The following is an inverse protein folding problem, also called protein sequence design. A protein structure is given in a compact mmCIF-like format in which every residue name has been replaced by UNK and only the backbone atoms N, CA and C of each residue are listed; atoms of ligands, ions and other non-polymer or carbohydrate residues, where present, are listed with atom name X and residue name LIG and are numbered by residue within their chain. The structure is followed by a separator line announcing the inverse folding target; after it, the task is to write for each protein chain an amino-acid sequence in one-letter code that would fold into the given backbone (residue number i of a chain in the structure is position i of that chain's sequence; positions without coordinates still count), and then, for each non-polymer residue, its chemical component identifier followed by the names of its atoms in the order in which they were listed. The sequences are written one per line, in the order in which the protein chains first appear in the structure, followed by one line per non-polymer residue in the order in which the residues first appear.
data_IF_095397484940
#
_entry.id   IF_095397484940
#
_cell.length_a   1.000
_cell.length_b   1.000
_cell.length_c   1.000
_cell.angle_alpha   90.00
_cell.angle_beta   90.00
_cell.angle_gamma   90.00
#
_symmetry.space_group_name_H-M   'P 1'
#
loop_
_entity.id
_entity.type
_entity.pdbx_description
1 polymer ?
#
# COMPACT_ATOMS: atom_id res chain seq x y z
N UNK A 1 -25.62 -0.42 -19.58
CA UNK A 1 -24.65 0.44 -19.98
C UNK A 1 -24.36 1.43 -19.14
N UNK A 2 -23.11 1.33 -18.18
CA UNK A 2 -22.99 2.66 -17.06
C UNK A 2 -22.25 3.15 -17.86
N UNK A 3 -22.73 4.98 -17.22
CA UNK A 3 -21.90 5.73 -17.92
C UNK A 3 -21.28 6.40 -17.15
N UNK A 4 -19.78 6.95 -17.05
CA UNK A 4 -19.05 7.52 -15.99
C UNK A 4 -18.34 8.60 -16.18
N UNK A 5 -18.31 9.96 -15.86
CA UNK A 5 -17.11 10.94 -15.82
C UNK A 5 -15.99 10.33 -16.28
N UNK A 6 -15.43 11.14 -17.35
CA UNK A 6 -14.38 10.47 -18.03
C UNK A 6 -13.15 11.50 -17.21
N UNK A 7 -11.77 10.47 -16.64
CA UNK A 7 -11.13 11.62 -15.69
C UNK A 7 -9.62 11.53 -16.58
N UNK A 8 -9.92 12.98 -16.93
CA UNK A 8 -8.49 13.40 -18.06
C UNK A 8 -7.17 13.01 -17.69
N UNK A 9 -6.90 12.94 -16.45
CA UNK A 9 -5.75 13.22 -15.22
C UNK A 9 -5.11 11.33 -15.23
N UNK A 10 -6.52 10.68 -15.31
CA UNK A 10 -6.11 9.44 -15.36
C UNK A 10 -6.16 8.84 -14.07
N UNK A 11 -5.67 7.28 -13.78
CA UNK A 11 -5.61 6.71 -12.56
C UNK A 11 -4.51 7.31 -11.66
N UNK A 12 -4.44 6.39 -10.35
CA UNK A 12 -3.21 6.95 -9.54
C UNK A 12 -1.97 6.60 -10.26
N UNK A 13 -1.88 5.10 -11.12
CA UNK A 13 -0.75 4.42 -11.94
C UNK A 13 0.05 5.70 -12.53
N UNK A 14 -1.06 6.41 -13.48
CA UNK A 14 -0.14 7.77 -13.97
C UNK A 14 0.16 8.33 -13.66
N UNK A 15 -0.27 8.80 -12.25
CA UNK A 15 -0.25 9.78 -11.45
C UNK A 15 1.18 9.49 -10.84
N UNK A 16 1.24 8.60 -9.95
CA UNK A 16 2.68 8.14 -9.47
C UNK A 16 4.08 8.02 -10.53
N UNK A 17 3.90 7.28 -11.85
CA UNK A 17 4.30 7.48 -13.22
C UNK A 17 5.00 8.86 -13.59
N UNK A 18 4.40 9.50 -13.74
CA UNK A 18 4.88 11.02 -14.67
C UNK A 18 5.40 11.72 -13.30
N UNK A 19 4.71 11.76 -12.02
CA UNK A 19 5.08 12.63 -10.74
C UNK A 19 6.15 12.49 -9.59
N UNK A 20 6.06 11.05 -9.37
CA UNK A 20 6.59 10.49 -7.95
C UNK A 20 7.79 11.44 -7.55
N UNK A 21 8.64 11.93 -8.22
CA UNK A 21 10.10 12.55 -7.67
C UNK A 21 9.53 14.15 -7.27
N UNK A 22 8.57 14.94 -7.97
CA UNK A 22 8.04 15.73 -7.85
C UNK A 22 7.16 16.02 -7.28
N UNK A 23 6.29 15.44 -6.98
CA UNK A 23 5.22 15.37 -5.73
C UNK A 23 5.85 15.22 -4.35
N UNK A 24 5.79 16.03 -3.72
CA UNK A 24 5.97 16.76 -2.23
C UNK A 24 5.27 15.72 -1.31
N UNK A 25 5.95 14.92 -0.39
CA UNK A 25 5.23 14.08 0.94
C UNK A 25 3.92 14.81 1.26
N UNK A 26 3.76 16.05 1.03
CA UNK A 26 2.69 16.93 1.45
C UNK A 26 1.61 16.64 0.62
N UNK A 27 1.80 16.49 -0.51
CA UNK A 27 1.01 16.34 -1.62
C UNK A 27 0.63 15.15 -1.40
N UNK A 28 1.39 13.96 -1.78
CA UNK A 28 1.22 12.94 -1.14
C UNK A 28 0.35 12.37 -0.14
N UNK A 29 0.49 12.94 0.59
CA UNK A 29 0.05 13.01 1.92
C UNK A 29 -1.87 13.46 1.98
N UNK A 30 -2.50 14.24 1.57
CA UNK A 30 -3.45 14.91 0.71
C UNK A 30 -4.17 13.91 0.18
N UNK A 31 -3.06 13.50 -0.91
CA UNK A 31 -4.08 12.29 -2.14
C UNK A 31 -4.30 11.08 -1.42
N UNK A 32 -3.26 10.80 0.23
CA UNK A 32 -3.93 9.95 0.38
C UNK A 32 -4.78 9.96 1.40
N UNK A 33 -4.96 10.89 1.87
CA UNK A 33 -6.32 11.64 2.62
C UNK A 33 -7.31 11.43 1.83
N UNK A 34 -7.58 11.82 1.07
CA UNK A 34 -8.95 11.69 -0.03
C UNK A 34 -9.22 10.48 -0.68
N UNK A 35 -8.67 9.91 -0.64
CA UNK A 35 -8.35 8.26 -1.29
C UNK A 35 -8.75 7.71 0.35
N UNK A 36 -8.86 7.76 1.38
CA UNK A 36 -9.11 7.06 2.72
C UNK A 36 -10.47 7.82 2.93
N UNK A 37 -10.70 8.94 2.63
CA UNK A 37 -11.63 9.61 2.81
C UNK A 37 -13.07 8.51 1.82
N UNK A 38 -12.66 8.30 0.59
CA UNK A 38 -13.75 8.42 -0.42
C UNK A 38 -13.97 6.54 0.25
N UNK A 39 -12.89 6.08 0.52
CA UNK A 39 -13.11 4.13 1.03
C UNK A 39 -13.90 4.58 2.00
N UNK A 40 -13.33 5.18 3.32
CA UNK A 40 -14.34 5.35 4.50
C UNK A 40 -16.12 5.48 4.15
N UNK A 41 -16.00 6.54 3.31
CA UNK A 41 -17.62 6.84 2.80
C UNK A 41 -18.43 5.72 1.81
N UNK A 42 -17.80 4.82 1.38
CA UNK A 42 -18.41 3.43 0.89
C UNK A 42 -18.19 2.41 2.15
N UNK A 43 -17.48 2.28 3.08
CA UNK A 43 -17.32 1.26 4.38
C UNK A 43 -18.76 1.88 4.86
N UNK A 44 -19.07 3.25 5.27
CA UNK A 44 -19.86 3.61 5.98
C UNK A 44 -21.72 3.27 5.31
N UNK A 45 -21.66 3.04 4.14
CA UNK A 45 -22.77 2.59 3.08
C UNK A 45 -22.91 0.78 3.51
N UNK A 46 -22.09 0.66 4.27
CA UNK A 46 -21.82 -0.76 3.96
C UNK A 46 -21.29 -1.95 3.47
N UNK A 47 -20.79 -1.13 2.51
CA UNK A 47 -20.07 -1.82 1.04
C UNK A 47 -18.85 -2.23 1.26
N UNK A 48 -18.30 -3.26 0.21
CA UNK A 48 -16.87 -3.59 0.84
C UNK A 48 -16.65 -3.44 -1.10
N UNK A 49 -15.65 -2.84 -1.05
CA UNK A 49 -15.15 -2.36 -2.57
C UNK A 49 -14.30 -3.54 -3.24
N UNK A 50 -13.46 -4.77 -2.82
CA UNK A 50 -13.23 -5.67 -3.33
C UNK A 50 -12.52 -6.18 -3.98
N UNK A 51 -12.18 -5.37 -4.83
CA UNK A 51 -10.95 -4.84 -6.19
C UNK A 51 -10.19 -3.28 -6.21
N UNK A 52 -10.05 -3.44 -4.54
CA UNK A 52 -9.48 -1.99 -4.13
C UNK A 52 -8.12 -1.86 -4.22
N UNK A 53 -7.92 -1.34 -5.14
CA UNK A 53 -6.00 -0.79 -6.35
C UNK A 53 -5.99 0.35 -7.27
N UNK A 54 -4.73 0.76 -7.11
CA UNK A 54 -3.95 2.15 -7.43
C UNK A 54 -4.64 2.35 -9.08
N UNK A 55 -5.06 0.93 -9.81
CA UNK A 55 -6.02 1.44 -11.01
C UNK A 55 -7.65 1.97 -11.06
N UNK A 56 -7.82 1.70 -9.98
CA UNK A 56 -9.45 1.71 -9.20
C UNK A 56 -9.47 3.40 -8.63
N UNK A 57 -8.37 4.14 -8.55
CA UNK A 57 -8.73 5.64 -7.69
C UNK A 57 -8.32 6.66 -9.09
N UNK A 58 -8.91 7.40 -9.40
CA UNK A 58 -9.09 7.93 -10.51
C UNK A 58 -8.62 9.72 -10.02
N UNK A 59 -8.00 10.11 -11.13
CA UNK A 59 -8.08 12.12 -10.46
C UNK A 59 -8.83 12.93 -11.97
N UNK A 60 -9.74 13.80 -11.54
CA UNK A 60 -10.24 14.80 -12.21
C UNK A 60 -9.90 16.04 -11.65
N UNK A 61 -10.49 17.05 -12.42
CA UNK A 61 -10.13 18.37 -12.55
C UNK A 61 -11.43 18.94 -12.35
N UNK A 62 -11.90 19.45 -11.13
CA UNK A 62 -13.41 19.76 -10.87
C UNK A 62 -13.59 21.49 -10.86
N UNK A 63 -14.38 21.61 -11.77
CA UNK A 63 -15.07 23.13 -12.12
C UNK A 63 -13.52 24.08 -12.60
N UNK A 64 -14.12 25.41 -12.26
CA UNK A 64 -13.41 26.59 -12.62
C UNK A 64 -12.18 27.47 -11.92
N UNK A 65 -11.70 26.04 -10.88
CA UNK A 65 -10.63 26.43 -9.86
C UNK A 65 -9.92 25.22 -9.89
N UNK A 66 -9.55 24.30 -10.55
CA UNK A 66 -8.56 23.57 -10.84
C UNK A 66 -8.53 22.38 -9.66
N UNK A 67 -9.45 22.54 -9.00
CA UNK A 67 -9.20 21.36 -7.60
C UNK A 67 -9.13 20.19 -7.82
N UNK A 68 -7.90 19.51 -7.58
CA UNK A 68 -8.01 17.89 -7.96
C UNK A 68 -9.28 16.86 -7.60
N UNK A 69 -9.87 16.37 -8.02
CA UNK A 69 -10.64 15.90 -7.55
C UNK A 69 -10.31 14.14 -7.55
N UNK A 70 -10.38 13.75 -6.45
CA UNK A 70 -9.79 11.93 -6.52
C UNK A 70 -11.32 10.99 -6.05
N UNK A 71 -11.29 10.24 -7.00
CA UNK A 71 -12.65 9.32 -7.08
C UNK A 71 -12.28 7.97 -7.10
N UNK A 72 -13.04 7.12 -6.21
CA UNK A 72 -13.06 5.51 -6.14
C UNK A 72 -13.65 5.34 -7.27
N UNK A 73 -13.18 4.45 -8.73
CA UNK A 73 -14.22 3.84 -8.93
C UNK A 73 -14.60 2.23 -9.22
N UNK A 74 -14.98 1.38 -9.99
CA UNK A 74 -15.67 0.51 -10.39
C UNK A 74 -16.10 -0.82 -9.29
N UNK A 75 -16.98 -0.12 -9.15
CA UNK A 75 -17.69 -1.04 -8.32
C UNK A 75 -18.58 -2.23 -8.55
N UNK A 76 -18.04 -2.51 -9.54
CA UNK A 76 -18.78 -3.80 -10.80
C UNK A 76 -18.52 -4.92 -9.91
N UNK A 77 -17.68 -5.13 -9.13
CA UNK A 77 -17.39 -6.64 -8.31
C UNK A 77 -17.83 -6.23 -6.54
N UNK A 78 -18.02 -5.17 -6.31
CA UNK A 78 -18.52 -4.55 -5.11
C UNK A 78 -19.86 -5.19 -4.32
N UNK A 79 -19.68 -5.71 -2.92
CA UNK A 79 -21.13 -5.56 -2.38
C UNK A 79 -21.16 -5.48 -0.73
N UNK A 80 -22.32 -5.13 -0.55
CA UNK A 80 -22.55 -5.58 0.68
C UNK A 80 -22.12 -6.39 1.42
N UNK A 81 -21.76 -5.81 3.05
CA UNK A 81 -20.80 -6.56 3.40
C UNK A 81 -22.15 -7.79 4.53
N UNK A 82 -22.95 -7.65 4.06
CA UNK A 82 -23.96 -8.48 5.08
C UNK A 82 -24.44 -9.26 3.62
N UNK A 83 -24.02 -9.72 2.64
CA UNK A 83 -24.37 -10.28 1.43
C UNK A 83 -23.42 -11.77 1.28
N UNK A 84 -23.56 -12.79 1.95
CA UNK A 84 -22.64 -13.87 1.57
C UNK A 84 -22.37 -14.34 0.22
N UNK A 85 -21.43 -14.36 -0.25
CA UNK A 85 -20.88 -14.53 -1.78
C UNK A 85 -20.34 -16.00 -2.13
N UNK A 86 -20.63 -16.86 -2.50
CA UNK A 86 -20.36 -17.46 -2.94
C UNK A 86 -19.62 -17.27 -3.94
N UNK A 87 -18.09 -17.60 -4.18
CA UNK A 87 -17.35 -18.53 -5.73
C UNK A 87 -16.69 -17.68 -6.64
N UNK A 88 -16.36 -16.77 -6.51
CA UNK A 88 -15.70 -15.87 -7.32
C UNK A 88 -14.80 -14.98 -7.08
N UNK A 89 -13.72 -15.35 -6.77
CA UNK A 89 -12.14 -14.35 -6.18
C UNK A 89 -12.02 -13.74 -7.53
N UNK A 90 -12.04 -11.89 -7.51
CA UNK A 90 -11.75 -11.42 -8.75
C UNK A 90 -10.59 -10.51 -8.10
N UNK A 91 -9.81 -9.84 -9.05
CA UNK A 91 -8.67 -9.02 -7.91
C UNK A 91 -7.55 -9.26 -8.71
N UNK A 92 -6.47 -8.50 -8.35
CA UNK A 92 -4.97 -8.34 -8.78
C UNK A 92 -4.15 -8.89 -7.46
N UNK A 93 -3.59 -10.05 -7.00
CA UNK A 93 -2.67 -10.60 -6.54
C UNK A 93 -1.91 -10.04 -5.20
N UNK A 94 -0.99 -9.07 -5.97
CA UNK A 94 -0.52 -8.12 -4.55
C UNK A 94 -1.81 -7.08 -3.75
N UNK A 95 -2.87 -7.08 -4.38
CA UNK A 95 -3.86 -6.19 -3.78
C UNK A 95 -4.55 -7.09 -2.98
N UNK A 96 -5.11 -8.13 -2.89
CA UNK A 96 -5.37 -9.13 -2.16
C UNK A 96 -5.02 -9.70 -0.51
N UNK A 97 -6.22 -9.66 -0.40
CA UNK A 97 -5.67 -9.79 1.40
C UNK A 97 -5.12 -11.43 1.66
N UNK A 98 -4.49 -11.77 2.33
CA UNK A 98 -4.17 -13.50 2.64
C UNK A 98 -5.05 -13.97 2.83
N UNK A 99 -6.26 -13.26 3.54
CA UNK A 99 -7.32 -14.20 4.16
C UNK A 99 -8.44 -14.51 2.96
N UNK A 100 -8.19 -14.13 2.06
CA UNK A 100 -9.31 -14.29 0.31
C UNK A 100 -8.66 -15.44 -0.10
N UNK A 101 -7.48 -15.56 -0.04
CA UNK A 101 -6.64 -17.16 -0.87
C UNK A 101 -7.02 -18.12 0.25
N UNK A 102 -7.10 -18.07 1.54
CA UNK A 102 -7.70 -18.98 2.66
C UNK A 102 -8.66 -19.09 2.13
N UNK A 103 -9.96 -18.94 1.51
CA UNK A 103 -10.76 -18.66 1.16
C UNK A 103 -11.74 -18.10 2.59
N UNK A 104 -11.80 -17.07 3.19
CA UNK A 104 -12.40 -16.39 3.71
C UNK A 104 -13.09 -15.31 3.07
N UNK A 105 -14.45 -14.48 3.75
CA UNK A 105 -14.97 -13.95 2.95
C UNK A 105 -14.38 -12.60 2.81
N UNK A 106 -14.62 -11.67 1.89
CA UNK A 106 -14.23 -10.32 1.74
C UNK A 106 -15.38 -9.40 3.25
N UNK A 107 -13.90 -8.47 3.91
CA UNK A 107 -15.01 -7.83 4.62
C UNK A 107 -14.05 -6.25 4.11
N UNK A 108 -14.35 -5.24 5.20
CA UNK A 108 -13.71 -3.97 5.13
C UNK A 108 -12.01 -4.13 5.45
N UNK A 109 -11.80 -4.77 6.26
CA UNK A 109 -10.46 -4.78 6.69
C UNK A 109 -9.62 -5.81 5.29
N UNK A 110 -10.61 -6.46 4.27
CA UNK A 110 -9.78 -7.14 3.03
C UNK A 110 -8.96 -5.53 2.27
N UNK A 111 -10.19 -4.61 2.19
CA UNK A 111 -10.12 -3.37 1.34
C UNK A 111 -9.08 -2.57 1.85
N UNK A 112 -8.45 -2.45 3.60
CA UNK A 112 -7.62 -1.71 4.46
C UNK A 112 -6.65 -2.20 4.12
N UNK A 113 -6.33 -3.92 3.66
CA UNK A 113 -4.80 -4.58 3.20
C UNK A 113 -4.43 -3.68 1.65
N UNK A 114 -5.42 -3.88 0.88
CA UNK A 114 -5.14 -2.98 -0.39
C UNK A 114 -4.74 -1.60 -0.30
N UNK A 115 -5.34 -1.05 0.93
CA UNK A 115 -5.49 0.21 0.47
C UNK A 115 -3.55 0.54 1.49
N UNK A 116 -3.33 -0.41 2.51
CA UNK A 116 -1.56 -0.65 2.90
C UNK A 116 -0.72 -0.25 1.10
N UNK A 117 -1.34 -1.75 0.43
CA UNK A 117 -0.18 -1.39 -0.81
C UNK A 117 -0.63 -0.48 -1.62
N UNK A 118 -1.46 0.33 -1.42
CA UNK A 118 -1.35 1.92 -1.85
C UNK A 118 -0.72 2.54 -1.44
N UNK A 119 -0.17 2.13 -0.41
CA UNK A 119 0.56 3.70 0.35
C UNK A 119 1.84 3.04 0.24
N UNK A 120 2.04 1.88 0.24
CA UNK A 120 3.22 1.02 -0.41
C UNK A 120 3.72 2.16 -1.67
N UNK A 121 2.99 1.71 -2.77
CA UNK A 121 2.77 2.63 -3.95
C UNK A 121 3.02 4.18 -3.87
N UNK A 122 2.72 4.77 -3.49
CA UNK A 122 2.67 6.16 -3.13
C UNK A 122 4.28 6.82 -2.05
N UNK A 123 4.47 5.49 -1.69
CA UNK A 123 5.89 5.79 -0.84
C UNK A 123 7.54 5.59 -1.76
N UNK A 124 7.14 4.28 -2.33
CA UNK A 124 8.32 3.89 -3.25
C UNK A 124 8.12 4.04 -5.00
N UNK A 125 7.02 4.57 -5.30
CA UNK A 125 6.99 5.12 -6.92
C UNK A 125 6.53 3.86 -7.88
N UNK A 126 6.61 2.69 -7.20
CA UNK A 126 6.63 1.53 -7.84
C UNK A 126 5.25 0.51 -7.64
N UNK A 127 4.74 -0.58 -8.55
CA UNK A 127 3.57 -1.27 -7.68
C UNK A 127 4.01 -2.68 -7.24
N UNK A 128 3.10 -2.93 -6.22
CA UNK A 128 4.09 -4.14 -5.25
C UNK A 128 4.29 -5.44 -6.12
N UNK A 129 5.70 -6.10 -5.83
CA UNK A 129 5.89 -7.19 -6.17
C UNK A 129 6.30 -7.01 -7.64
N UNK A 130 6.46 -6.05 -8.32
CA UNK A 130 6.45 -5.62 -9.94
C UNK A 130 7.91 -6.24 -10.84
N UNK A 131 8.55 -6.62 -9.67
CA UNK A 131 9.83 -7.59 -10.35
C UNK A 131 9.84 -9.06 -10.30
N UNK A 132 7.98 -9.69 -10.07
CA UNK A 132 7.77 -10.90 -9.67
C UNK A 132 6.61 -11.76 -10.55
N UNK A 133 6.56 -12.84 -10.42
CA UNK A 133 5.34 -13.85 -11.44
C UNK A 133 4.48 -13.08 -10.51
N UNK A 134 2.92 -12.55 -10.93
CA UNK A 134 2.08 -12.77 -10.17
C UNK A 134 1.09 -14.55 -10.50
N UNK A 135 1.86 -15.58 -9.66
CA UNK A 135 1.54 -16.93 -9.82
C UNK A 135 0.75 -17.29 -8.20
N UNK A 136 1.32 -18.80 -8.52
CA UNK A 136 0.68 -19.64 -7.43
C UNK A 136 1.68 -19.85 -6.21
N UNK A 137 2.82 -19.14 -6.39
CA UNK A 137 3.77 -19.40 -5.29
C UNK A 137 3.70 -17.98 -4.56
N UNK A 138 3.35 -16.54 -5.24
CA UNK A 138 3.50 -15.53 -4.65
C UNK A 138 2.44 -15.43 -3.84
N UNK A 139 0.97 -16.15 -4.65
CA UNK A 139 -0.01 -16.33 -3.65
C UNK A 139 0.03 -16.90 -2.09
N UNK A 140 0.99 -18.18 -2.26
CA UNK A 140 1.76 -18.55 -1.06
C UNK A 140 2.49 -17.92 -0.26
N UNK A 141 2.95 -17.72 -0.81
CA UNK A 141 4.27 -16.43 -0.22
C UNK A 141 3.54 -15.35 1.19
N UNK A 142 2.88 -14.79 0.35
CA UNK A 142 1.70 -13.63 0.61
C UNK A 142 0.82 -14.25 2.19
N UNK A 143 0.47 -15.47 1.98
CA UNK A 143 -0.17 -15.95 2.98
C UNK A 143 1.02 -16.32 4.36
N UNK A 144 2.15 -16.94 3.82
CA UNK A 144 3.12 -17.19 4.66
C UNK A 144 3.90 -15.88 5.26
N UNK A 145 3.15 -14.34 4.78
CA UNK A 145 3.44 -13.19 5.63
C UNK A 145 4.17 -12.13 4.48
N UNK A 146 4.89 -12.90 3.20
CA UNK A 146 5.38 -12.02 2.32
C UNK A 146 4.79 -10.21 2.42
N UNK A 147 5.67 -9.66 2.45
CA UNK A 147 4.84 -8.10 1.89
C UNK A 147 6.40 -7.49 0.92
N UNK A 148 5.87 -6.52 0.36
CA UNK A 148 7.09 -5.90 -0.04
C UNK A 148 7.75 -5.19 0.35
N UNK A 149 8.66 -5.17 0.20
CA UNK A 149 10.13 -4.38 1.38
C UNK A 149 9.96 -2.75 1.31
N UNK A 150 10.44 -2.17 2.76
CA UNK A 150 10.56 -1.08 3.22
C UNK A 150 11.64 -0.26 2.74
N UNK A 151 11.77 0.37 1.80
CA UNK A 151 13.08 0.82 0.52
C UNK A 151 13.66 2.36 0.62
N UNK A 152 12.97 2.94 1.49
CA UNK A 152 12.83 4.16 1.64
C UNK A 152 11.93 5.08 2.94
N UNK A 153 12.52 6.20 2.88
CA UNK A 153 11.85 7.01 4.79
C UNK A 153 10.39 7.42 3.87
N UNK A 154 9.92 7.62 4.95
CA UNK A 154 8.48 8.39 4.59
C UNK A 154 8.35 9.83 5.94
N UNK A 155 7.01 9.94 6.45
CA UNK A 155 6.79 10.72 7.10
C UNK A 155 6.61 10.45 8.80
N UNK A 156 7.16 10.20 9.68
CA UNK A 156 6.66 9.66 11.13
C UNK A 156 5.10 9.26 11.26
N UNK A 157 5.61 7.82 11.50
CA UNK A 157 4.17 7.37 11.68
C UNK A 157 3.38 6.74 10.37
N UNK A 158 3.88 6.95 9.48
CA UNK A 158 3.93 6.56 8.06
C UNK A 158 3.22 4.85 7.60
N UNK A 159 4.49 4.79 8.01
CA UNK A 159 5.09 3.06 8.32
C UNK A 159 4.63 2.41 8.52
N UNK A 160 4.49 2.30 9.98
CA UNK A 160 3.94 2.11 11.15
C UNK A 160 2.47 1.87 10.65
N UNK A 161 1.46 2.62 10.18
CA UNK A 161 0.20 2.64 10.21
C UNK A 161 0.08 1.86 8.61
N UNK A 162 1.51 2.04 7.68
CA UNK A 162 1.14 0.60 6.19
C UNK A 162 1.20 -0.34 6.66
N UNK A 163 1.88 -0.26 7.91
CA UNK A 163 2.26 -2.23 8.34
C UNK A 163 0.96 -2.69 9.05
N UNK A 164 0.24 -1.93 9.81
CA UNK A 164 -0.81 -2.13 10.25
C UNK A 164 -1.95 -2.72 9.36
N UNK A 165 -1.98 -1.54 8.24
CA UNK A 165 -2.76 -1.58 7.29
C UNK A 165 -2.78 -2.54 6.58
N UNK A 166 -1.94 -3.64 6.63
CA UNK A 166 -1.39 -4.81 5.69
C UNK A 166 -1.15 -5.82 6.55
N UNK A 167 -1.85 -5.75 7.91
CA UNK A 167 -1.44 -7.21 8.87
C UNK A 167 -1.96 -8.27 8.43
N UNK A 168 -1.35 -9.30 8.70
CA UNK A 168 -1.96 -10.62 8.22
C UNK A 168 -2.94 -10.95 8.60
N UNK A 169 -3.54 -10.65 10.17
CA UNK A 169 -4.60 -10.71 10.79
C UNK A 169 -5.51 -9.94 10.95
N UNK A 170 -6.86 -9.49 10.02
CA UNK A 170 -7.85 -8.52 9.44
C UNK A 170 -7.92 -8.06 10.56
N UNK A 171 -8.33 -8.66 12.13
CA UNK A 171 -8.73 -8.03 13.64
C UNK A 171 -8.01 -6.79 13.71
N UNK A 172 -6.48 -7.15 13.54
CA UNK A 172 -5.18 -6.13 13.44
C UNK A 172 -5.35 -4.89 12.97
N UNK A 173 -6.06 -4.76 11.82
CA UNK A 173 -5.90 -3.57 10.72
C UNK A 173 -6.85 -2.66 11.27
N UNK A 174 -6.78 -1.33 11.06
CA UNK A 174 -7.49 -0.11 11.61
C UNK A 174 -8.39 0.01 10.79
N UNK A 175 -9.76 0.51 11.19
CA UNK A 175 -10.64 0.97 10.36
C UNK A 175 -10.66 2.10 9.55
N UNK A 176 -11.05 2.23 7.82
CA UNK A 176 -10.99 3.67 7.57
C UNK A 176 -11.33 4.84 8.06
N UNK A 177 -12.03 4.97 9.14
CA UNK A 177 -11.86 6.47 10.19
C UNK A 177 -10.60 6.08 11.00
N UNK A 178 -10.09 5.13 11.35
CA UNK A 178 -8.92 5.58 12.40
C UNK A 178 -7.85 5.84 11.47
N UNK A 179 -7.45 5.47 10.37
CA UNK A 179 -6.31 5.42 9.28
C UNK A 179 -6.86 7.16 8.78
N UNK A 180 -7.98 7.36 8.82
CA UNK A 180 -8.47 8.85 8.12
C UNK A 180 -7.53 9.76 9.27
N UNK A 181 -8.01 9.51 10.63
CA UNK A 181 -7.59 10.50 12.01
C UNK A 181 -6.14 10.13 11.73
N UNK A 182 -5.53 9.20 11.93
CA UNK A 182 -4.06 9.04 11.65
C UNK A 182 -3.30 9.84 10.26
N UNK A 183 -3.91 9.43 9.25
CA UNK A 183 -3.41 10.13 8.28
C UNK A 183 -3.07 12.03 8.30
N UNK A 184 -4.60 12.22 8.83
CA UNK A 184 -4.31 13.68 9.14
C UNK A 184 -3.49 14.24 9.67
N UNK A 185 -3.33 13.19 10.82
CA UNK A 185 -2.22 13.91 11.96
C UNK A 185 -0.79 14.01 11.35
N UNK A 186 -0.79 12.55 10.23
CA UNK A 186 1.06 12.88 9.75
C UNK A 186 0.81 13.84 8.79
N UNK A 187 -0.56 14.28 8.17
CA UNK A 187 -0.58 15.81 7.34
C UNK A 187 -0.09 16.80 8.14
N UNK A 188 -0.66 16.98 9.31
CA UNK A 188 -0.43 18.38 10.58
C UNK A 188 0.86 18.21 10.35
N UNK A 189 1.59 17.50 11.34
CA UNK A 189 3.22 17.45 11.52
C UNK A 189 4.09 17.45 10.20
N UNK A 190 3.33 16.97 9.21
CA UNK A 190 4.58 17.13 7.80
C UNK A 190 4.23 18.23 7.71
N UNK A 191 3.28 19.45 7.40
CA UNK A 191 2.42 20.84 7.75
C UNK A 191 3.69 21.23 8.13
N UNK A 192 3.66 21.25 9.70
CA UNK A 192 4.66 21.94 10.86
C UNK A 192 6.18 21.85 9.96
N UNK A 193 6.29 20.72 9.79
CA UNK A 193 7.82 20.20 9.30
C UNK A 193 8.31 21.36 8.07
N UNK A 194 7.27 21.54 6.91
CA UNK A 194 7.22 22.06 5.78
C UNK A 194 7.70 23.71 6.65
N UNK A 195 6.88 24.13 7.39
CA UNK A 195 6.74 25.50 7.88
C UNK A 195 8.13 25.59 8.34
N UNK A 196 8.24 25.11 9.16
CA UNK A 196 10.11 25.08 9.46
C UNK A 196 11.08 24.67 8.90
N UNK A 197 10.55 24.74 7.46
CA UNK A 197 11.96 24.61 6.34
C UNK A 197 12.54 22.94 6.52
N UNK A 198 11.66 22.26 7.26
CA UNK A 198 12.31 20.87 7.28
C UNK A 198 11.59 19.66 6.88
N UNK A 199 11.32 19.81 5.72
CA UNK A 199 9.97 19.12 5.07
C UNK A 199 10.89 17.64 4.80
N UNK A 200 9.86 16.58 5.21
CA UNK A 200 10.43 14.78 4.65
C UNK A 200 10.99 15.08 3.55
N UNK A 201 11.75 14.62 2.98
CA UNK A 201 12.35 14.65 1.67
C UNK A 201 12.45 13.01 0.79
N UNK A 202 12.44 12.96 -0.11
CA UNK A 202 12.09 11.44 -0.42
C UNK A 202 14.10 11.61 -1.40
N UNK A 203 14.63 10.70 -0.53
CA UNK A 203 15.82 9.98 -0.59
C UNK A 203 15.70 8.59 -2.23
N UNK A 204 16.39 9.48 -3.08
CA UNK A 204 16.54 9.21 -4.45
C UNK A 204 17.51 7.64 -4.01
N UNK A 205 17.10 6.64 -4.74
CA UNK A 205 17.87 5.49 -5.08
C UNK A 205 17.68 4.79 -5.73
N UNK A 206 18.30 3.83 -6.16
CA UNK A 206 17.81 2.13 -7.55
C UNK A 206 16.53 1.78 -7.31
N UNK A 207 16.24 1.83 -5.78
CA UNK A 207 14.81 1.10 -4.85
C UNK A 207 13.42 1.81 -5.25
N UNK A 208 13.93 2.98 -5.68
CA UNK A 208 12.20 4.06 -5.80
C UNK A 208 12.26 4.61 -7.35
N UNK A 209 11.08 4.63 -7.38
CA UNK A 209 10.27 5.50 -8.55
C UNK A 209 10.42 4.59 -9.42
N UNK A 210 9.25 5.71 -10.48
CA UNK A 210 8.97 4.35 -11.49
C UNK A 210 9.59 3.24 -12.08
N UNK A 211 9.44 2.47 -12.21
CA UNK A 211 9.89 1.59 -13.23
C UNK A 211 9.81 1.68 -14.75
N UNK A 212 10.84 1.17 -15.78
CA UNK A 212 10.80 1.33 -17.20
C UNK A 212 9.58 -0.01 -17.84
N UNK A 213 10.14 -0.98 -16.72
CA UNK A 213 9.61 -2.57 -17.18
C UNK A 213 9.38 -3.45 -16.06
N UNK A 214 8.24 -3.83 -15.95
CA UNK A 214 8.13 -4.66 -14.99
C UNK A 214 8.32 -6.04 -15.71
N UNK A 215 8.51 -7.13 -14.57
CA UNK A 215 8.58 -8.47 -15.09
C UNK A 215 7.20 -8.89 -16.18
N UNK A 216 7.42 -9.74 -16.92
CA UNK A 216 6.50 -10.06 -18.16
C UNK A 216 5.40 -10.71 -17.60
N UNK A 217 5.55 -11.46 -16.33
CA UNK A 217 4.54 -12.41 -15.67
C UNK A 217 3.71 -11.42 -14.53
N UNK A 218 4.28 -10.53 -14.45
CA UNK A 218 3.44 -9.41 -13.41
C UNK A 218 2.42 -8.73 -14.09
N UNK A 219 1.11 -9.52 -13.31
CA UNK A 219 -0.23 -8.57 -14.32
C UNK A 219 -0.59 -8.47 -12.84
N UNK A 220 -0.95 -7.02 -13.97
CA UNK A 220 -2.26 -6.06 -12.64
C UNK A 220 -3.44 -5.41 -13.68
N UNK A 221 -3.32 -6.72 -13.84
CA UNK A 221 -5.69 -6.69 -14.40
C UNK A 221 -5.99 -7.50 -13.40
N UNK A 222 -7.28 -6.94 -13.21
CA UNK A 222 -8.23 -7.87 -12.80
C UNK A 222 -8.72 -9.29 -12.99
N UNK A 223 -8.98 -10.14 -12.56
CA UNK A 223 -8.94 -11.26 -13.52
C UNK A 223 -9.94 -12.27 -12.45
N UNK A 224 -10.41 -13.19 -13.25
CA UNK A 224 -10.77 -14.46 -11.97
C UNK A 224 -9.59 -15.47 -11.50
N UNK A 225 -9.64 -15.51 -9.81
CA UNK A 225 -8.21 -16.21 -9.51
C UNK A 225 -8.66 -17.85 -8.67
N UNK A 226 -10.11 -17.59 -8.65
CA UNK A 226 -10.47 -19.20 -8.00
C UNK A 226 -10.17 -20.00 -8.15
N UNK A 227 -9.63 -20.43 -9.53
CA UNK A 227 -8.93 -21.88 -9.91
C UNK A 227 -6.80 -21.51 -9.72
N UNK A 228 -7.04 -20.82 -9.40
CA UNK A 228 -5.34 -20.33 -8.86
C UNK A 228 -5.12 -20.42 -7.59
N UNK A 229 -6.28 -19.81 -7.14
CA UNK A 229 -6.34 -19.78 -5.53
C UNK A 229 -6.53 -21.43 -5.09
N UNK A 230 -7.55 -22.27 -5.57
CA UNK A 230 -8.26 -23.71 -5.22
C UNK A 230 -6.45 -24.12 -5.11
N UNK A 231 -5.51 -24.13 -6.11
CA UNK A 231 -4.37 -24.84 -6.42
C UNK A 231 -3.34 -24.49 -5.50
N UNK A 232 -3.39 -22.68 -5.11
CA UNK A 232 -2.63 -22.69 -4.10
C UNK A 232 -2.51 -23.32 -2.60
N UNK A 233 -4.05 -23.25 -2.23
CA UNK A 233 -4.38 -23.63 -1.19
C UNK A 233 -3.75 -25.35 -1.03
N UNK A 234 -4.03 -25.86 -1.68
CA UNK A 234 -3.95 -27.05 -2.23
C UNK A 234 -2.48 -27.58 -1.75
N UNK A 235 -1.74 -26.62 -2.21
CA UNK A 235 0.09 -26.81 -2.42
C UNK A 235 0.10 -26.39 -0.96
N UNK A 236 -0.43 -25.32 -0.66
CA UNK A 236 -0.40 -24.98 0.88
C UNK A 236 -0.65 -25.76 2.09
N UNK A 237 -1.59 -26.37 1.71
CA UNK A 237 -2.02 -27.21 2.93
C UNK A 237 -1.28 -28.35 3.07
N UNK A 238 -0.54 -28.77 2.01
CA UNK A 238 0.73 -29.94 1.55
C UNK A 238 1.77 -29.23 2.74
N UNK A 239 2.06 -28.30 2.37
CA UNK A 239 3.39 -27.55 3.29
C UNK A 239 3.40 -27.17 4.76
N UNK A 240 1.75 -27.05 4.75
CA UNK A 240 1.74 -26.35 5.98
C UNK A 240 1.41 -27.35 7.00
N UNK A 241 1.33 -29.11 7.07
CA UNK A 241 1.94 -29.96 8.01
C UNK A 241 3.32 -30.04 8.72
N UNK A 242 4.00 -29.54 8.25
CA UNK A 242 5.88 -29.06 8.64
C UNK A 242 5.88 -27.56 8.95
N UNK A 243 5.67 -26.51 8.73
CA UNK A 243 5.65 -25.40 9.12
C UNK A 243 5.49 -24.54 10.24
N UNK A 244 6.36 -24.78 10.80
CA UNK A 244 6.08 -24.61 12.61
C UNK A 244 6.15 -22.78 12.59
N UNK A 245 5.15 -22.62 13.55
CA UNK A 245 5.38 -20.86 13.65
C UNK A 245 6.73 -19.53 14.05
N UNK A 246 7.26 -20.54 13.99
CA UNK A 246 8.64 -19.71 14.02
C UNK A 246 9.15 -19.28 12.69
N UNK A 247 8.26 -20.13 11.76
CA UNK A 247 8.48 -19.56 10.10
C UNK A 247 7.68 -18.53 9.82
N UNK A 248 6.66 -18.43 10.32
CA UNK A 248 5.97 -16.88 10.06
C UNK A 248 6.91 -15.56 10.83
N UNK A 249 7.36 -15.98 12.03
CA UNK A 249 7.97 -15.15 12.60
C UNK A 249 9.34 -14.68 11.51
N UNK A 250 9.85 -15.23 11.01
CA UNK A 250 11.40 -15.21 10.28
C UNK A 250 10.95 -14.60 9.20
N UNK A 251 9.70 -14.83 8.23
CA UNK A 251 9.31 -13.74 7.09
C UNK A 251 9.17 -12.14 7.90
N UNK A 252 8.26 -12.11 8.99
CA UNK A 252 7.91 -11.00 9.26
C UNK A 252 9.33 -10.09 9.96
N UNK A 253 10.12 -11.03 10.66
CA UNK A 253 11.66 -10.53 11.03
C UNK A 253 12.39 -9.88 10.17
N UNK A 254 12.78 -10.65 8.77
CA UNK A 254 13.39 -10.88 7.87
C UNK A 254 12.82 -9.74 6.43
N UNK A 255 11.66 -10.13 6.61
CA UNK A 255 11.17 -8.89 5.22
C UNK A 255 10.97 -7.18 6.14
N UNK A 256 10.96 -7.06 7.28
CA UNK A 256 11.06 -5.83 7.73
C UNK A 256 12.62 -5.62 7.52
N UNK A 257 13.14 -4.94 6.94
CA UNK A 257 14.57 -3.99 6.89
C UNK A 257 14.74 -3.48 7.78
N UNK A 258 15.66 -3.82 8.03
CA UNK A 258 16.65 -3.22 9.50
C UNK A 258 15.71 -2.24 10.27
N UNK A 259 14.84 -2.54 10.98
CA UNK A 259 14.13 -1.17 12.20
C UNK A 259 14.93 -1.42 13.17
N UNK A 260 16.17 -1.74 12.56
CA UNK A 260 17.38 -1.31 13.76
C UNK A 260 17.36 0.18 13.83
N UNK A 261 17.25 0.65 14.82
CA UNK A 261 17.33 2.08 15.04
C UNK A 261 18.78 2.53 14.65
N UNK A 262 18.75 3.46 13.07
CA UNK A 262 20.20 3.72 12.99
C UNK A 262 19.99 5.27 13.84
N UNK A 263 20.83 4.79 15.01
CA UNK A 263 21.26 6.29 15.42
C UNK A 263 22.13 6.86 14.14
N UNK A 264 21.72 7.59 13.93
CA UNK A 264 22.40 8.94 12.90
C UNK A 264 23.45 9.61 14.04
N UNK A 265 24.33 8.76 14.53
CA UNK A 265 25.53 9.58 15.19
C UNK A 265 26.17 10.80 14.51
N UNK A 266 25.35 11.61 14.81
CA UNK A 266 26.15 13.07 14.42
C UNK A 266 27.69 13.22 15.04
N UNK A 267 28.58 12.80 13.78
CA UNK A 267 30.24 12.63 13.48
C UNK A 267 30.04 14.44 13.57
N UNK A 268 29.89 14.66 14.88
CA UNK A 268 30.53 16.27 15.43
C UNK A 268 32.52 15.63 15.11
N UNK A 269 32.82 16.52 14.02
CA UNK A 269 34.29 16.57 13.93
C UNK A 269 34.62 17.62 15.00
N UNK A 270 35.19 17.38 16.52
CA UNK A 270 35.52 18.06 17.29
C UNK A 270 37.44 18.04 16.63
N UNK A 271 37.70 19.67 16.08
CA UNK A 271 39.13 19.85 16.15
C UNK A 271 39.05 20.36 17.19
N UNK A 272 40.23 19.33 17.34
CA UNK A 272 41.11 19.96 18.26
C UNK A 272 42.46 20.64 18.15
N UNK A 273 42.28 21.79 18.52
CA UNK A 273 43.40 22.80 18.40
C UNK A 273 44.24 22.47 19.38
N UNK A 274 45.12 21.79 18.82
CA UNK A 274 46.44 21.10 19.46
C UNK A 274 47.50 22.47 19.62
N UNK A 275 47.13 23.19 20.64
CA UNK A 275 48.40 24.04 21.42
C UNK A 275 49.42 23.54 22.15
N UNK A 276 50.44 23.47 21.18
CA UNK A 276 51.89 22.84 21.63
C UNK A 276 53.10 24.22 21.27
N UNK A 277 52.90 24.45 22.75
CA UNK A 277 54.31 25.41 23.84
C UNK A 277 55.10 24.61 22.95
N UNK A 278 56.22 25.03 22.44
CA UNK A 278 57.79 25.78 22.59
C UNK A 278 58.14 26.31 21.63
#
# INVERSE_FOLDING_TARGET
MIIMPYYDSGDLIKYIKNGFYYASWQEKLKNLKNIIIGLDNIHDVNIIHRDFHSGNIFFGKEGMYFVEEITIGDLGVSKSATESSYNENYGIIPYMAPEIFQGREYTKASDIYSFGMIMWELMTGRRPFWNRNHDIELIIEICDGLRPPIVTNAPNGYIELMEECWHFDPEKRPSATEIFYRVNKICEEESKNCDNKNPTEIIKSSDIGPVTTNNPNAIYRSRNLSGMIHSAMSLWSSRSQSINLEQFNYYQKNNMGPTGKRKYENDLIENKEDNGMI
#
